data_IF_914503970250
#
_entry.id   IF_914503970250
#
_cell.length_a   1.000
_cell.length_b   1.000
_cell.length_c   1.000
_cell.angle_alpha   90.00
_cell.angle_beta   90.00
_cell.angle_gamma   90.00
#
_symmetry.space_group_name_H-M   'P 1'
#
loop_
_entity.id
_entity.type
_entity.pdbx_description
1 polymer ?
#
# COMPACT_ATOMS: atom_id res chain seq x y z
N UNK A 1 0.05 23.76 16.04
CA UNK A 1 1.08 25.05 15.04
C UNK A 1 1.79 24.36 14.13
N UNK A 2 1.35 24.54 12.87
CA UNK A 2 1.68 23.49 11.58
C UNK A 2 2.39 24.92 11.07
N UNK A 3 3.54 25.01 10.56
CA UNK A 3 4.33 25.67 9.48
C UNK A 3 3.88 25.92 8.33
N UNK A 4 3.68 27.15 7.75
CA UNK A 4 3.67 27.26 6.48
C UNK A 4 4.21 27.07 5.59
N UNK A 5 5.28 26.17 5.80
CA UNK A 5 6.27 25.62 4.65
C UNK A 5 5.64 24.32 4.11
N UNK A 6 5.33 23.46 5.44
CA UNK A 6 4.92 22.02 5.01
C UNK A 6 4.10 21.73 4.05
N UNK A 7 2.68 23.09 3.62
CA UNK A 7 1.97 22.11 2.48
C UNK A 7 2.23 22.05 1.15
N UNK A 8 3.34 22.96 0.70
CA UNK A 8 4.09 23.07 -0.36
C UNK A 8 4.00 21.49 -0.60
N UNK A 9 4.65 20.87 0.06
CA UNK A 9 5.14 19.46 -0.31
C UNK A 9 4.19 18.65 -1.08
N UNK A 10 3.47 18.56 -1.02
CA UNK A 10 1.72 17.82 -1.82
C UNK A 10 2.26 17.77 -3.00
N UNK A 11 2.58 19.37 -3.85
CA UNK A 11 2.57 19.08 -5.52
C UNK A 11 3.68 18.18 -6.22
N UNK A 12 4.79 17.66 -5.26
CA UNK A 12 5.61 16.78 -6.10
C UNK A 12 5.25 15.65 -6.17
N UNK A 13 4.63 15.07 -4.95
CA UNK A 13 4.36 13.59 -4.74
C UNK A 13 3.26 13.28 -5.98
N UNK A 14 1.68 14.28 -5.98
CA UNK A 14 1.09 14.10 -6.66
C UNK A 14 1.51 14.31 -8.24
N UNK A 15 2.44 15.07 -8.84
CA UNK A 15 2.78 14.70 -9.99
C UNK A 15 3.32 13.47 -10.35
N UNK A 16 4.77 12.98 -9.59
CA UNK A 16 5.22 11.63 -8.96
C UNK A 16 3.99 10.54 -9.55
N UNK A 17 3.07 10.81 -8.50
CA UNK A 17 1.94 9.52 -8.63
C UNK A 17 1.61 9.59 -9.86
N UNK A 18 0.75 10.88 -10.47
CA UNK A 18 0.40 10.99 -11.18
C UNK A 18 0.71 10.23 -12.83
N UNK A 19 2.08 10.65 -12.95
CA UNK A 19 3.45 10.05 -13.85
C UNK A 19 3.33 8.53 -13.93
N UNK A 20 3.68 8.04 -12.70
CA UNK A 20 3.99 6.67 -12.17
C UNK A 20 2.75 5.95 -12.88
N UNK A 21 1.60 6.26 -12.00
CA UNK A 21 0.32 5.43 -12.93
C UNK A 21 0.20 5.90 -14.05
N UNK A 22 0.22 7.45 -14.47
CA UNK A 22 0.08 7.19 -15.82
C UNK A 22 0.92 6.32 -17.26
N UNK A 23 2.25 6.38 -16.24
CA UNK A 23 3.17 5.26 -17.09
C UNK A 23 2.77 4.29 -17.46
N UNK A 24 2.19 3.51 -15.97
CA UNK A 24 1.82 2.22 -15.96
C UNK A 24 0.65 1.94 -16.67
N UNK A 25 0.00 2.58 -16.79
CA UNK A 25 -1.42 2.57 -17.60
C UNK A 25 -1.05 2.30 -18.90
N UNK A 26 -0.38 3.28 -19.26
CA UNK A 26 0.48 3.65 -20.91
C UNK A 26 0.72 2.31 -21.30
N UNK A 27 2.08 1.82 -20.83
CA UNK A 27 2.55 0.50 -21.08
C UNK A 27 1.15 -0.07 -21.06
N UNK A 28 0.73 -0.68 -19.83
CA UNK A 28 0.01 -1.87 -20.32
C UNK A 28 -1.20 -1.67 -21.06
N UNK A 29 -1.38 -0.53 -21.79
CA UNK A 29 -2.27 -0.42 -23.18
C UNK A 29 -1.55 -1.16 -24.30
N UNK A 30 -0.65 -0.72 -24.32
CA UNK A 30 0.65 -0.51 -25.51
C UNK A 30 1.18 -2.75 -25.40
N UNK A 31 1.02 -3.04 -24.51
CA UNK A 31 0.97 -4.55 -24.00
C UNK A 31 -0.30 -5.44 -24.12
N UNK A 32 -0.99 -4.57 -24.08
CA UNK A 32 -2.62 -5.21 -24.89
C UNK A 32 -2.73 -4.86 -26.22
N UNK A 33 -2.02 -4.26 -26.90
CA UNK A 33 -2.09 -4.11 -28.24
C UNK A 33 -1.38 -4.69 -29.05
N UNK A 34 0.18 -5.24 -28.33
CA UNK A 34 1.24 -6.18 -29.10
C UNK A 34 1.06 -7.60 -28.76
N UNK A 35 0.55 -7.92 -27.92
CA UNK A 35 0.55 -9.51 -27.16
C UNK A 35 -0.26 -10.14 -28.14
N UNK A 36 0.17 -11.00 -28.17
CA UNK A 36 -0.85 -12.22 -28.43
C UNK A 36 -1.67 -13.21 -27.63
N UNK A 37 -1.83 -12.42 -26.21
CA UNK A 37 -2.74 -12.99 -25.77
C UNK A 37 -4.26 -12.62 -25.80
N UNK A 38 -5.06 -13.34 -25.05
CA UNK A 38 -6.62 -13.25 -25.03
C UNK A 38 -7.09 -12.62 -23.91
N UNK A 39 -7.07 -11.00 -23.56
CA UNK A 39 -7.67 -10.21 -22.57
C UNK A 39 -9.33 -10.70 -21.71
N UNK A 40 -9.42 -11.27 -22.19
CA UNK A 40 -10.78 -12.12 -21.90
C UNK A 40 -10.64 -13.73 -21.06
N UNK A 41 -10.03 -14.17 -21.55
CA UNK A 41 -9.53 -15.40 -20.66
C UNK A 41 -8.40 -15.64 -20.33
N UNK A 42 -7.52 -14.68 -20.72
CA UNK A 42 -6.26 -14.82 -20.21
C UNK A 42 -6.13 -14.00 -19.25
N UNK A 43 -5.42 -14.80 -17.93
CA UNK A 43 -5.02 -13.57 -16.92
C UNK A 43 -3.64 -13.18 -17.23
N UNK A 44 -3.95 -11.43 -16.43
CA UNK A 44 -3.14 -9.87 -16.90
C UNK A 44 -1.64 -10.68 -16.13
N UNK A 45 -1.42 -12.14 -15.58
CA UNK A 45 -0.18 -12.21 -14.95
C UNK A 45 0.46 -13.24 -15.93
N UNK A 46 -0.40 -14.05 -16.72
CA UNK A 46 0.22 -14.36 -18.19
C UNK A 46 0.86 -13.19 -19.30
N UNK A 47 0.50 -11.74 -19.30
CA UNK A 47 1.52 -11.91 -20.08
C UNK A 47 2.85 -11.00 -19.64
N UNK A 48 3.00 -12.28 -18.78
CA UNK A 48 4.62 -12.24 -18.14
C UNK A 48 5.34 -13.00 -19.40
N UNK A 49 4.54 -13.95 -20.38
CA UNK A 49 5.38 -14.66 -21.20
C UNK A 49 4.74 -14.14 -22.33
N UNK A 50 5.24 -13.50 -23.13
CA UNK A 50 5.11 -13.11 -24.41
C UNK A 50 5.46 -12.81 -25.47
N UNK A 51 5.66 -12.92 -26.27
CA UNK A 51 6.56 -12.89 -27.66
C UNK A 51 6.98 -11.67 -27.84
N UNK A 52 5.93 -10.38 -27.93
CA UNK A 52 6.31 -9.30 -27.89
C UNK A 52 6.06 -8.10 -26.68
N UNK A 53 6.80 -7.31 -26.16
CA UNK A 53 6.50 -6.35 -24.92
C UNK A 53 7.11 -7.28 -23.86
N UNK A 54 7.98 -8.33 -23.46
CA UNK A 54 8.57 -8.71 -22.61
C UNK A 54 9.12 -8.35 -21.39
N UNK A 55 9.04 -8.21 -20.50
CA UNK A 55 9.14 -7.25 -19.23
C UNK A 55 7.85 -5.91 -18.64
N UNK A 56 7.48 -5.83 -20.28
CA UNK A 56 6.25 -4.18 -20.15
C UNK A 56 5.35 -4.45 -19.01
N UNK A 57 4.91 -6.17 -19.11
CA UNK A 57 4.29 -6.13 -17.57
C UNK A 57 4.81 -5.46 -15.74
N UNK A 58 6.29 -6.20 -15.77
CA UNK A 58 6.68 -6.35 -14.60
C UNK A 58 7.27 -4.21 -14.82
N UNK A 59 7.23 -4.16 -15.55
CA UNK A 59 7.77 -2.77 -15.58
C UNK A 59 6.24 -1.58 -15.50
N UNK A 60 4.99 -2.31 -15.98
CA UNK A 60 3.81 -1.53 -15.78
C UNK A 60 3.23 -1.49 -13.79
N UNK A 61 3.84 -3.09 -13.88
CA UNK A 61 3.43 -2.96 -12.23
C UNK A 61 4.02 -2.26 -11.36
N UNK A 62 5.55 -2.39 -11.59
CA UNK A 62 6.44 -1.97 -10.71
C UNK A 62 6.35 -0.30 -10.83
N UNK A 63 5.97 0.40 -12.01
CA UNK A 63 5.21 1.85 -12.08
C UNK A 63 4.07 2.30 -11.21
N UNK A 64 3.12 0.96 -11.31
CA UNK A 64 1.45 1.21 -10.14
C UNK A 64 2.27 1.23 -8.92
N UNK A 65 3.30 -0.01 -8.32
CA UNK A 65 3.55 0.41 -7.19
C UNK A 65 4.52 1.45 -6.60
N UNK A 66 5.45 2.03 -7.52
CA UNK A 66 6.00 3.34 -7.00
C UNK A 66 5.14 4.45 -7.28
N UNK A 67 3.95 4.51 -8.26
CA UNK A 67 2.53 5.56 -7.95
C UNK A 67 2.11 5.43 -6.85
N UNK A 68 1.64 4.41 -6.19
CA UNK A 68 1.29 4.15 -5.16
C UNK A 68 1.56 4.24 -3.47
N UNK A 69 2.66 4.23 -3.86
CA UNK A 69 3.77 4.65 -2.46
C UNK A 69 4.03 6.08 -2.20
N UNK A 70 4.17 6.98 -3.56
CA UNK A 70 4.30 8.31 -3.89
C UNK A 70 2.53 8.88 -3.86
N UNK A 71 1.63 8.30 -4.30
CA UNK A 71 0.38 8.91 -3.60
C UNK A 71 -0.23 8.68 -1.86
N UNK A 72 0.35 7.55 -1.56
CA UNK A 72 0.71 7.97 0.35
C UNK A 72 1.25 8.94 0.72
N UNK A 73 2.97 8.88 0.02
CA UNK A 73 2.87 10.14 -0.12
C UNK A 73 2.67 11.82 -0.31
N UNK A 74 1.83 11.98 -1.17
CA UNK A 74 0.92 12.81 -1.26
C UNK A 74 -0.16 13.20 -0.45
N UNK A 75 -0.92 11.71 -0.08
CA UNK A 75 -1.79 11.52 1.33
C UNK A 75 -1.37 12.42 3.00
N UNK A 76 -0.22 12.19 2.67
CA UNK A 76 0.34 12.83 3.63
C UNK A 76 0.97 13.96 3.87
N UNK A 77 1.23 14.69 2.82
CA UNK A 77 1.99 15.85 2.28
C UNK A 77 0.82 17.05 2.47
N UNK A 78 -0.62 16.27 2.05
CA UNK A 78 -1.65 17.36 2.00
C UNK A 78 -2.08 17.68 3.52
N UNK A 79 -1.59 16.71 4.48
CA UNK A 79 -2.38 16.93 5.96
C UNK A 79 -3.34 15.90 6.03
N UNK A 80 -3.58 14.64 5.13
CA UNK A 80 -5.06 13.80 5.47
C UNK A 80 -4.71 13.23 6.68
N UNK A 81 -5.55 12.61 7.55
CA UNK A 81 -5.22 12.19 8.60
C UNK A 81 -5.37 10.68 8.42
N UNK A 82 -3.99 10.11 8.36
CA UNK A 82 -3.61 8.50 8.03
C UNK A 82 -3.23 8.03 9.55
N UNK A 83 -4.21 6.85 9.53
CA UNK A 83 -3.66 6.01 10.54
C UNK A 83 -2.45 5.01 10.21
N UNK A 84 -2.00 4.93 11.23
CA UNK A 84 -0.71 3.66 11.18
C UNK A 84 -1.25 2.48 10.21
N UNK A 85 -2.42 1.75 10.38
CA UNK A 85 -2.76 0.75 9.56
C UNK A 85 -3.07 1.13 8.20
N UNK A 86 -3.73 2.54 7.92
CA UNK A 86 -3.70 2.88 6.41
C UNK A 86 -2.40 2.80 5.95
N UNK A 87 -1.59 3.35 6.45
CA UNK A 87 -0.08 3.22 5.92
C UNK A 87 0.49 2.50 6.15
N UNK A 88 0.21 1.32 6.36
CA UNK A 88 0.87 -0.05 6.56
C UNK A 88 0.55 -0.78 5.22
N UNK A 89 -1.38 -0.87 5.39
CA UNK A 89 -1.83 -1.30 4.34
C UNK A 89 -1.16 -0.98 2.65
N UNK A 90 -1.07 0.66 2.12
CA UNK A 90 -0.22 1.35 1.33
C UNK A 90 0.92 0.70 0.84
N UNK A 91 1.92 0.22 1.76
CA UNK A 91 3.19 -0.09 2.13
C UNK A 91 3.35 -1.78 1.53
N UNK A 92 1.73 -2.51 2.06
CA UNK A 92 2.04 -4.01 1.57
C UNK A 92 1.20 -4.30 0.11
N UNK A 93 0.51 -2.68 0.00
CA UNK A 93 -0.12 -2.73 -1.51
C UNK A 93 1.20 -2.82 -2.32
N UNK A 94 1.90 -1.85 -2.31
CA UNK A 94 2.86 -1.37 -3.63
C UNK A 94 3.73 -2.75 -2.70
N UNK A 95 4.73 -3.24 -2.26
CA UNK A 95 5.64 -4.59 -1.61
C UNK A 95 5.29 -5.64 -3.22
N UNK A 96 3.59 -5.77 -2.62
CA UNK A 96 2.77 -7.15 -2.70
C UNK A 96 3.36 -6.86 -4.53
N UNK A 97 2.94 -5.39 -4.67
CA UNK A 97 2.90 -5.14 -6.35
C UNK A 97 4.01 -5.34 -7.13
N UNK A 98 4.99 -5.16 -6.14
CA UNK A 98 7.02 -5.05 -6.49
C UNK A 98 7.46 -6.42 -6.57
N UNK A 99 6.99 -7.63 -5.62
CA UNK A 99 7.21 -8.64 -5.24
C UNK A 99 6.19 -9.39 -6.52
N UNK A 100 5.17 -9.19 -7.13
CA UNK A 100 4.74 -10.06 -7.79
C UNK A 100 5.18 -9.56 -9.13
N UNK A 101 5.81 -8.57 -9.38
CA UNK A 101 6.54 -7.74 -10.70
C UNK A 101 8.03 -8.79 -10.76
N UNK A 102 8.95 -8.57 -10.15
CA UNK A 102 10.21 -9.60 -9.80
C UNK A 102 9.58 -10.95 -10.31
N UNK A 103 8.70 -11.70 -9.68
CA UNK A 103 8.63 -12.68 -9.23
C UNK A 103 7.31 -13.26 -10.38
N UNK A 104 7.02 -13.23 -11.19
CA UNK A 104 6.47 -13.92 -11.96
C UNK A 104 5.75 -15.14 -12.14
N UNK A 105 4.53 -15.42 -12.13
CA UNK A 105 3.45 -16.29 -11.85
C UNK A 105 4.11 -17.73 -13.03
N UNK A 106 3.34 -19.13 -12.15
CA UNK A 106 4.39 -20.45 -12.74
C UNK A 106 2.80 -20.32 -13.63
N UNK A 107 3.44 -21.28 -15.03
CA UNK A 107 2.10 -21.77 -15.80
C UNK A 107 2.58 -23.07 -16.10
N UNK A 108 2.11 -23.90 -16.31
CA UNK A 108 1.97 -25.33 -17.57
C UNK A 108 3.87 -25.18 -18.53
N UNK A 109 3.44 -23.99 -19.47
CA UNK A 109 4.54 -24.05 -20.45
C UNK A 109 5.59 -23.14 -19.93
N UNK A 110 5.83 -22.54 -18.69
CA UNK A 110 6.87 -21.92 -18.12
C UNK A 110 6.69 -21.92 -16.67
N UNK A 111 6.96 -23.77 -16.29
CA UNK A 111 6.78 -24.09 -14.70
C UNK A 111 8.19 -22.96 -13.86
N UNK A 112 7.86 -23.02 -12.97
CA UNK A 112 8.46 -22.01 -12.28
C UNK A 112 7.75 -21.70 -10.32
N UNK A 113 7.78 -23.37 -9.81
CA UNK A 113 6.53 -23.32 -9.04
C UNK A 113 7.31 -22.44 -7.83
N UNK A 114 8.28 -22.07 -7.26
CA UNK A 114 8.80 -20.96 -6.39
C UNK A 114 8.19 -19.71 -6.73
N UNK A 115 8.87 -18.89 -7.95
CA UNK A 115 8.21 -18.36 -8.38
C UNK A 115 6.81 -18.16 -8.12
N UNK A 116 6.00 -18.69 -8.33
CA UNK A 116 4.40 -19.04 -8.67
C UNK A 116 3.89 -19.10 -7.24
N UNK A 117 4.22 -19.56 -6.52
CA UNK A 117 4.14 -19.55 -5.57
C UNK A 117 4.10 -18.00 -4.62
N UNK A 118 5.32 -17.29 -4.88
CA UNK A 118 5.38 -15.87 -4.18
C UNK A 118 4.68 -14.96 -5.12
N UNK A 119 4.67 -14.99 -6.51
CA UNK A 119 3.36 -14.14 -7.11
C UNK A 119 2.19 -14.14 -6.75
N UNK A 120 1.59 -15.09 -6.49
CA UNK A 120 0.02 -15.80 -5.65
C UNK A 120 0.06 -15.23 -4.29
N UNK A 121 0.66 -15.51 -3.28
CA UNK A 121 0.75 -14.85 -1.90
C UNK A 121 0.88 -12.97 -2.11
N UNK A 122 2.28 -12.25 -2.95
CA UNK A 122 2.02 -10.74 -2.96
C UNK A 122 1.09 -10.28 -3.68
N UNK A 123 0.24 -10.86 -4.98
CA UNK A 123 -0.82 -10.74 -5.06
C UNK A 123 -2.17 -10.83 -3.98
N UNK A 124 -1.90 -11.65 -3.44
CA UNK A 124 -3.60 -11.83 -2.55
C UNK A 124 -3.21 -10.71 -1.44
N UNK A 125 -1.86 -10.23 -0.87
CA UNK A 125 -1.42 -9.59 -0.02
C UNK A 125 -1.41 -8.14 -0.62
N UNK A 126 -1.40 -7.60 -1.87
CA UNK A 126 -1.51 -6.54 -2.26
C UNK A 126 -3.11 -6.18 -2.65
N UNK A 127 -4.04 -7.29 -3.20
CA UNK A 127 -4.93 -6.71 -3.46
C UNK A 127 -6.04 -6.67 -2.65
N UNK A 128 -5.94 -7.34 -1.32
CA UNK A 128 -6.51 -7.75 -0.27
C UNK A 128 -5.95 -5.75 0.89
N UNK A 129 -4.90 -5.75 0.70
CA UNK A 129 -4.65 -3.89 1.60
C UNK A 129 -5.28 -3.01 1.11
N UNK A 130 -5.46 -2.98 -0.36
CA UNK A 130 -5.67 -1.93 -0.73
C UNK A 130 -7.37 -1.20 -0.53
N UNK A 131 -7.99 -2.23 -1.01
CA UNK A 131 -9.71 -1.45 -0.33
C UNK A 131 -9.46 -1.53 0.92
N UNK A 132 -9.25 -2.30 1.75
CA UNK A 132 -8.84 -2.15 3.57
C UNK A 132 -8.12 -0.77 3.62
N UNK A 133 -7.23 -0.16 3.10
CA UNK A 133 -6.42 1.26 3.11
C UNK A 133 -7.84 2.00 2.92
N UNK A 134 -8.82 2.15 1.75
CA UNK A 134 -10.01 2.66 1.43
C UNK A 134 -10.91 2.79 2.58
N UNK A 135 -11.11 1.61 3.73
CA UNK A 135 -11.59 1.49 5.07
C UNK A 135 -11.21 2.51 5.82
N UNK A 136 -10.20 1.98 6.18
CA UNK A 136 -9.68 2.69 7.21
C UNK A 136 -9.12 3.98 7.31
N UNK A 137 -9.03 4.54 5.61
CA UNK A 137 -9.19 5.95 5.38
C UNK A 137 -10.27 6.65 5.39
N UNK A 138 -11.32 6.08 4.69
CA UNK A 138 -12.62 6.63 4.85
C UNK A 138 -13.47 6.87 6.55
N UNK A 139 -12.74 6.19 7.40
CA UNK A 139 -12.46 6.20 9.03
C UNK A 139 -12.23 7.44 9.62
N UNK A 140 -10.59 7.45 8.98
CA UNK A 140 -10.30 9.13 9.38
C UNK A 140 -10.68 10.35 8.87
N UNK A 141 -11.39 9.71 7.93
CA UNK A 141 -12.30 11.09 7.08
C UNK A 141 -13.58 10.98 7.49
N UNK A 142 -14.06 10.53 8.39
CA UNK A 142 -15.86 10.95 9.14
C UNK A 142 -16.31 12.29 8.96
N UNK A 143 -17.33 12.34 8.50
CA UNK A 143 -18.22 13.61 8.58
C UNK A 143 -17.57 14.42 7.40
N UNK A 144 -16.60 13.97 6.41
CA UNK A 144 -16.95 14.53 5.23
C UNK A 144 -17.80 14.18 3.90
N UNK A 145 -17.92 14.92 3.34
CA UNK A 145 -17.90 14.47 1.76
C UNK A 145 -16.96 13.57 1.17
N UNK A 146 -15.60 13.63 1.04
CA UNK A 146 -14.57 12.41 1.44
C UNK A 146 -14.69 11.30 1.31
N UNK A 147 -15.42 10.97 2.83
CA UNK A 147 -15.27 9.50 3.05
C UNK A 147 -16.33 8.43 2.55
N UNK A 148 -17.77 9.61 1.90
CA UNK A 148 -18.44 8.56 1.33
C UNK A 148 -17.88 8.33 0.32
N UNK A 149 -17.34 9.08 -0.70
CA UNK A 149 -15.91 9.32 -2.08
C UNK A 149 -15.51 7.75 -1.67
N UNK A 150 -14.64 8.12 -0.86
CA UNK A 150 -13.12 6.89 -0.79
C UNK A 150 -14.05 5.66 -0.53
N UNK A 151 -15.35 5.45 0.50
CA UNK A 151 -16.30 4.23 0.97
C UNK A 151 -16.94 3.49 0.02
N UNK A 152 -17.45 4.66 -0.91
CA UNK A 152 -18.10 3.52 -2.48
C UNK A 152 -16.44 3.28 -3.46
N UNK A 153 -15.67 3.65 -3.60
CA UNK A 153 -14.72 3.60 -4.42
C UNK A 153 -14.05 1.87 -3.97
N UNK A 154 -13.71 1.95 -2.26
CA UNK A 154 -13.35 0.91 -1.39
C UNK A 154 -14.55 -0.54 -1.82
N UNK A 155 -16.12 0.05 -1.40
CA UNK A 155 -16.52 -0.88 -1.48
C UNK A 155 -16.42 -1.60 -3.57
N UNK A 156 -16.53 -0.59 -4.30
CA UNK A 156 -16.03 -0.95 -5.65
C UNK A 156 -14.94 -1.97 -6.03
N UNK A 157 -13.80 -1.79 -5.39
CA UNK A 157 -12.62 -2.21 -5.08
C UNK A 157 -12.79 -3.69 -4.68
N UNK A 158 -13.39 -3.83 -3.67
CA UNK A 158 -13.52 -5.00 -2.58
C UNK A 158 -14.55 -6.04 -3.49
N UNK A 159 -15.64 -5.40 -4.00
CA UNK A 159 -16.86 -6.48 -4.36
C UNK A 159 -15.85 -6.87 -6.23
N UNK A 160 -14.71 -6.01 -6.87
CA UNK A 160 -13.95 -6.42 -7.89
C UNK A 160 -13.11 -7.48 -7.66
N UNK A 161 -12.63 -7.39 -6.39
CA UNK A 161 -12.04 -8.15 -5.83
C UNK A 161 -12.71 -9.63 -5.55
N UNK A 162 -13.72 -9.91 -4.72
CA UNK A 162 -14.33 -11.06 -4.94
C UNK A 162 -14.76 -11.64 -6.09
N UNK A 163 -15.46 -10.68 -6.68
CA UNK A 163 -15.73 -11.47 -8.32
C UNK A 163 -14.40 -12.45 -8.33
N UNK A 164 -13.07 -11.24 -8.67
CA UNK A 164 -12.15 -12.10 -9.25
C UNK A 164 -11.53 -12.96 -8.54
N UNK A 165 -11.48 -13.37 -7.15
CA UNK A 165 -11.27 -14.52 -6.32
C UNK A 165 -12.02 -15.52 -6.81
N UNK A 166 -13.54 -15.81 -6.91
CA UNK A 166 -14.52 -16.35 -7.51
C UNK A 166 -14.29 -16.68 -8.68
N UNK A 167 -14.16 -15.87 -9.74
CA UNK A 167 -13.80 -16.85 -11.23
C UNK A 167 -12.10 -17.56 -10.78
N UNK A 168 -11.24 -16.78 -9.99
CA UNK A 168 -9.91 -17.66 -9.97
C UNK A 168 -10.33 -19.26 -9.51
N UNK A 169 -11.00 -19.16 -8.21
CA UNK A 169 -11.32 -20.30 -7.83
C UNK A 169 -11.94 -21.07 -8.72
N UNK A 170 -12.95 -20.82 -9.77
CA UNK A 170 -13.49 -22.06 -10.74
C UNK A 170 -12.56 -22.37 -11.70
N UNK A 171 -11.59 -21.65 -11.87
CA UNK A 171 -9.77 -22.00 -13.20
C UNK A 171 -9.51 -22.90 -11.99
N UNK A 172 -9.38 -23.14 -10.81
CA UNK A 172 -9.01 -23.17 -10.06
C UNK A 172 -9.42 -24.88 -10.08
N UNK A 173 -10.82 -25.00 -10.30
CA UNK A 173 -11.70 -26.71 -10.03
C UNK A 173 -11.84 -26.79 -11.22
N UNK A 174 -11.68 -26.51 -12.43
CA UNK A 174 -12.07 -26.61 -14.01
C UNK A 174 -11.81 -28.22 -14.06
N UNK A 175 -10.99 -28.78 -13.58
CA UNK A 175 -10.87 -30.45 -13.73
C UNK A 175 -13.01 -31.08 -13.68
N UNK A 176 -13.96 -30.37 -12.73
CA UNK A 176 -15.09 -30.56 -12.81
C UNK A 176 -15.86 -29.96 -13.65
N UNK A 177 -16.81 -30.75 -14.62
CA UNK A 177 -17.20 -30.06 -15.68
C UNK A 177 -18.03 -28.83 -15.34
N UNK A 178 -18.85 -28.63 -14.05
CA UNK A 178 -19.28 -27.54 -13.69
C UNK A 178 -19.02 -26.17 -13.58
N UNK A 179 -17.34 -26.54 -13.12
CA UNK A 179 -16.79 -25.61 -12.72
C UNK A 179 -16.28 -24.71 -14.48
N UNK A 180 -15.99 -25.75 -14.97
CA UNK A 180 -15.53 -25.40 -16.56
C UNK A 180 -16.51 -24.29 -17.23
N UNK A 181 -17.73 -24.83 -17.20
CA UNK A 181 -18.77 -23.78 -17.43
C UNK A 181 -19.18 -22.70 -16.78
N UNK A 182 -18.47 -22.74 -15.89
CA UNK A 182 -18.53 -21.31 -15.05
C UNK A 182 -17.38 -20.34 -15.22
N UNK A 183 -16.09 -21.36 -15.97
CA UNK A 183 -15.10 -20.64 -16.13
C UNK A 183 -15.60 -20.07 -17.72
N UNK A 184 -16.28 -20.45 -18.49
CA UNK A 184 -16.89 -19.65 -19.87
C UNK A 184 -17.46 -18.67 -20.01
N UNK A 185 -18.67 -18.61 -18.74
CA UNK A 185 -19.48 -17.79 -18.37
C UNK A 185 -19.00 -16.78 -17.55
N UNK A 186 -17.75 -16.94 -16.70
CA UNK A 186 -17.04 -15.84 -15.92
C UNK A 186 -15.77 -15.86 -16.30
N UNK A 187 -15.20 -15.00 -16.84
CA UNK A 187 -13.61 -15.17 -17.71
C UNK A 187 -12.72 -14.30 -16.82
N UNK A 188 -11.90 -15.27 -16.13
CA UNK A 188 -11.00 -14.96 -15.02
C UNK A 188 -10.23 -13.27 -15.70
N UNK A 189 -9.88 -13.59 -16.94
CA UNK A 189 -9.20 -12.60 -17.56
C UNK A 189 -9.84 -10.95 -17.37
N UNK A 190 -11.23 -10.91 -17.87
CA UNK A 190 -12.38 -9.71 -17.74
C UNK A 190 -11.93 -9.38 -15.99
N UNK A 191 -12.42 -10.59 -15.36
CA UNK A 191 -12.50 -10.28 -14.20
C UNK A 191 -11.47 -9.37 -13.65
N UNK A 192 -10.21 -9.90 -13.29
CA UNK A 192 -8.77 -9.35 -13.22
C UNK A 192 -8.44 -8.25 -13.54
N UNK A 193 -8.71 -7.78 -15.04
CA UNK A 193 -8.71 -6.47 -15.07
C UNK A 193 -9.77 -5.57 -14.54
N UNK A 194 -10.78 -5.94 -14.31
CA UNK A 194 -11.84 -5.44 -13.97
C UNK A 194 -11.86 -4.58 -11.81
N UNK A 195 -11.07 -5.42 -11.38
CA UNK A 195 -10.57 -5.68 -10.52
C UNK A 195 -9.58 -4.45 -10.33
N UNK A 196 -8.66 -5.01 -11.13
CA UNK A 196 -7.42 -3.90 -11.17
C UNK A 196 -8.11 -2.27 -11.42
N UNK A 197 -8.71 -2.08 -12.56
CA UNK A 197 -9.14 -0.79 -12.76
C UNK A 197 -9.63 -0.24 -11.47
N UNK A 198 -10.53 -1.30 -10.85
CA UNK A 198 -10.69 -0.56 -9.42
C UNK A 198 -10.45 -0.27 -8.57
N UNK A 199 -9.27 -0.80 -8.42
CA UNK A 199 -8.10 -0.54 -7.48
C UNK A 199 -7.35 0.73 -7.96
N UNK A 200 -6.97 1.19 -8.92
CA UNK A 200 -6.55 2.28 -9.71
C UNK A 200 -7.41 3.44 -9.57
N UNK A 201 -8.43 3.20 -9.88
CA UNK A 201 -10.28 4.18 -9.62
C UNK A 201 -9.94 4.41 -8.05
N UNK A 202 -9.67 3.06 -7.24
CA UNK A 202 -9.40 3.66 -5.31
C UNK A 202 -8.58 4.84 -5.26
N UNK A 203 -7.40 4.70 -5.72
CA UNK A 203 -6.21 5.37 -5.62
C UNK A 203 -6.51 6.90 -6.49
N UNK A 204 -6.87 6.73 -7.44
CA UNK A 204 -7.26 8.01 -7.79
C UNK A 204 -8.31 8.90 -7.46
N UNK A 205 -9.43 8.08 -6.57
CA UNK A 205 -10.06 9.04 -5.90
C UNK A 205 -9.88 9.14 -4.37
N UNK A 206 -8.27 8.49 -4.08
CA UNK A 206 -7.78 8.94 -3.01
C UNK A 206 -6.78 10.47 -3.36
N UNK A 207 -6.47 10.06 -4.63
CA UNK A 207 -5.64 11.55 -5.19
C UNK A 207 -6.17 12.41 -5.35
N UNK A 208 -7.24 12.45 -5.44
CA UNK A 208 -8.69 13.79 -5.87
C UNK A 208 -8.35 14.10 -4.51
N UNK A 209 -9.10 13.45 -3.55
CA UNK A 209 -9.17 13.91 -1.89
C UNK A 209 -7.54 14.76 -1.58
N UNK A 210 -6.63 14.05 -1.68
CA UNK A 210 -4.94 14.74 -1.56
C UNK A 210 -5.12 15.93 -2.12
N UNK A 211 -5.51 16.06 -3.60
CA UNK A 211 -5.51 17.40 -4.68
C UNK A 211 -6.38 18.63 -3.83
N UNK A 212 -7.45 18.02 -3.29
CA UNK A 212 -8.63 18.73 -2.97
C UNK A 212 -8.16 20.07 -1.76
N UNK A 213 -7.76 18.72 -0.56
CA UNK A 213 -6.78 19.46 0.46
C UNK A 213 -5.65 20.39 0.33
N UNK A 214 -4.44 20.26 -0.33
CA UNK A 214 -3.67 20.80 -1.50
C UNK A 214 -4.15 22.69 -1.34
N UNK A 215 -5.31 22.18 -2.73
CA UNK A 215 -5.55 23.71 -2.76
C UNK A 215 -6.43 24.67 -2.27
N UNK A 216 -7.51 23.85 -1.52
CA UNK A 216 -7.41 24.62 -0.14
C UNK A 216 -7.19 24.95 0.76
N UNK A 217 -5.98 24.92 1.01
CA UNK A 217 -4.80 25.35 1.93
C UNK A 217 -3.66 26.11 1.15
N UNK A 218 -3.74 26.30 -0.10
CA UNK A 218 -3.90 27.28 -0.95
C UNK A 218 -4.23 28.53 -0.52
N UNK A 219 -5.83 28.31 -0.99
CA UNK A 219 -6.76 29.41 -0.65
C UNK A 219 -6.44 30.82 0.25
N UNK A 220 -6.61 29.51 1.29
CA UNK A 220 -6.45 29.91 2.55
C UNK A 220 -5.44 30.79 3.57
N UNK A 221 -4.18 30.63 2.83
CA UNK A 221 -3.17 31.27 3.07
C UNK A 221 -2.72 31.96 2.40
N UNK A 222 -3.37 32.62 1.12
CA UNK A 222 -3.05 33.91 0.25
C UNK A 222 -4.06 35.22 1.14
N UNK A 223 -5.50 34.53 1.80
CA UNK A 223 -6.68 35.27 2.30
C UNK A 223 -5.76 35.54 3.40
N UNK A 224 -4.90 35.05 4.50
CA UNK A 224 -3.98 35.49 5.52
C UNK A 224 -2.87 36.44 5.20
N UNK A 225 -2.39 36.08 4.12
CA UNK A 225 -0.78 36.64 3.71
C UNK A 225 -1.94 38.05 3.11
N UNK A 226 -2.75 38.62 2.64
CA UNK A 226 -3.55 39.84 2.22
C UNK A 226 -3.99 40.67 3.37
N UNK A 227 -3.86 40.28 4.81
CA UNK A 227 -4.31 40.70 5.84
C UNK A 227 -3.07 41.70 6.42
N UNK A 228 -2.01 41.27 6.42
CA UNK A 228 -0.88 41.40 7.17
C UNK A 228 0.54 42.70 6.12
N UNK A 229 -0.21 43.34 5.58
CA UNK A 229 0.36 44.61 4.95
C UNK A 229 -0.16 46.02 4.78
N UNK A 230 -0.67 45.85 5.96
CA UNK A 230 -1.61 47.56 6.34
C UNK A 230 -1.21 47.79 7.78
N UNK A 231 -0.27 47.33 8.69
CA UNK A 231 0.29 47.96 9.86
C UNK A 231 1.29 49.02 9.39
N UNK A 232 0.97 50.74 8.71
CA UNK A 232 1.59 51.58 8.88
C UNK A 232 2.42 51.19 10.34
N UNK A 233 3.32 51.50 10.89
CA UNK A 233 4.41 51.45 11.68
C UNK A 233 4.78 52.89 11.77
N UNK A 234 3.49 53.63 12.62
CA UNK A 234 3.78 54.94 13.28
C UNK A 234 4.22 55.17 14.35
N UNK A 235 5.70 55.53 14.17
CA UNK A 235 7.47 55.45 15.06
C UNK A 235 6.17 56.15 16.93
N UNK A 236 6.94 55.89 17.71
CA UNK A 236 6.75 56.51 18.93
C UNK A 236 7.68 57.73 19.05
N UNK A 237 6.91 59.13 19.45
CA UNK A 237 7.70 60.63 19.77
C UNK A 237 7.71 59.97 21.31
N UNK A 238 8.60 59.83 21.68
CA UNK A 238 9.37 60.11 23.96
C UNK A 238 8.52 61.09 24.51
N UNK A 239 7.63 60.69 25.59
CA UNK A 239 7.67 61.33 26.38
C UNK A 239 8.29 60.07 27.87
N UNK A 240 9.10 60.46 29.02
CA UNK A 240 9.10 60.95 29.68
C UNK A 240 8.93 60.98 31.37
N UNK A 241 9.95 60.48 31.76
CA UNK A 241 9.93 60.70 33.49
C UNK A 241 8.77 60.16 34.31
N UNK A 242 9.38 58.77 35.20
CA UNK A 242 9.37 59.42 36.58
C UNK A 242 10.25 58.19 37.07
N UNK A 243 10.63 58.45 38.71
CA UNK A 243 11.20 57.70 39.43
C UNK A 243 10.52 57.03 40.61
N UNK A 244 11.20 56.19 41.18
CA UNK A 244 11.09 55.25 42.37
C UNK A 244 9.56 54.90 43.26
N UNK A 245 10.30 53.83 43.41
CA UNK A 245 10.33 53.21 45.05
C UNK A 245 9.94 51.62 45.12
N UNK A 246 11.54 51.67 46.12
CA UNK A 246 10.98 50.20 47.35
C UNK A 246 10.71 49.21 46.99
N UNK A 247 12.07 48.51 46.79
CA UNK A 247 11.93 46.65 47.47
C UNK A 247 11.44 46.52 49.02
N UNK A 248 11.50 45.33 49.95
CA UNK A 248 11.26 44.22 49.71
C UNK A 248 9.76 43.73 50.61
N UNK A 249 8.96 42.68 50.70
CA UNK A 249 8.83 41.50 51.76
C UNK A 249 8.43 40.27 51.27
N UNK A 250 8.54 39.16 52.01
CA UNK A 250 8.50 37.95 52.16
C UNK A 250 7.22 37.51 52.64
N UNK A 251 6.98 35.88 52.69
CA UNK A 251 5.52 35.03 53.01
C UNK A 251 4.64 34.68 52.29
N UNK A 252 4.37 33.74 52.50
CA UNK A 252 4.93 32.13 53.25
C UNK A 252 3.56 31.11 53.08
N UNK A 253 3.56 29.73 52.53
CA UNK A 253 2.91 28.63 53.26
C UNK A 253 1.46 28.05 52.59
N UNK A 254 2.17 26.99 52.76
CA UNK A 254 0.39 25.63 52.44
C UNK A 254 0.79 25.14 51.13
N UNK A 255 1.22 23.88 51.11
CA UNK A 255 1.19 22.74 51.67
C UNK A 255 -0.05 21.80 51.53
N UNK A 256 -0.10 20.98 50.62
CA UNK A 256 -1.06 20.25 50.83
C UNK A 256 -1.01 18.82 49.91
N UNK A 257 -0.49 17.64 50.22
CA UNK A 257 -0.73 16.20 49.57
C UNK A 257 -1.09 16.18 48.41
N UNK A 258 -0.10 14.85 47.58
CA UNK A 258 0.25 13.55 48.26
C UNK A 258 -0.19 12.78 47.59
N UNK A 259 -0.04 12.51 46.24
CA UNK A 259 0.13 11.01 45.62
C UNK A 259 1.02 10.29 45.15
N UNK A 260 1.63 9.42 45.86
CA UNK A 260 2.41 8.47 45.69
C UNK A 260 2.28 7.64 44.52
N UNK A 261 3.00 7.25 43.68
CA UNK A 261 2.22 6.67 42.41
C UNK A 261 2.55 5.02 42.76
N UNK A 262 1.94 4.19 42.89
CA UNK A 262 1.64 2.61 43.26
C UNK A 262 2.50 1.89 42.04
N UNK A 263 3.64 1.53 42.03
CA UNK A 263 4.30 0.16 42.08
C UNK A 263 4.46 -0.14 40.24
N UNK A 264 5.78 -0.39 40.04
CA UNK A 264 6.18 -1.00 38.71
C UNK A 264 6.25 -2.29 38.98
N UNK A 265 5.52 -3.44 38.49
CA UNK A 265 5.79 -4.50 38.53
C UNK A 265 6.45 -5.11 37.21
N UNK A 266 8.03 -5.88 37.34
CA UNK A 266 8.89 -6.06 36.86
C UNK A 266 8.50 -7.58 36.51
N UNK A 267 7.81 -7.43 34.96
CA UNK A 267 8.29 -9.02 34.42
C UNK A 267 9.31 -9.68 34.47
N UNK A 268 9.54 -10.27 35.76
CA UNK A 268 10.80 -11.68 35.77
C UNK A 268 10.30 -12.53 35.00
N UNK A 269 11.86 -13.15 34.31
CA UNK A 269 11.53 -14.17 33.60
C UNK A 269 11.90 -15.39 35.32
N UNK A 270 10.90 -16.55 34.58
CA UNK A 270 11.23 -17.67 35.49
C UNK A 270 11.41 -19.27 34.32
N UNK A 271 12.96 -18.74 33.72
CA UNK A 271 13.55 -20.06 33.17
C UNK A 271 13.03 -21.55 33.81
N UNK A 272 12.80 -22.34 32.23
CA UNK A 272 13.12 -24.01 32.69
C UNK A 272 13.94 -24.01 31.76
N UNK A 273 14.79 -25.14 32.26
CA UNK A 273 16.50 -25.74 31.36
C UNK A 273 15.46 -26.91 30.78
N UNK A 274 14.96 -26.79 29.49
CA UNK A 274 14.64 -28.46 28.59
C UNK A 274 16.44 -28.95 28.35
N UNK A 275 17.15 -29.63 29.43
CA UNK A 275 18.29 -31.08 28.65
C UNK A 275 17.96 -31.78 27.34
N UNK A 276 18.48 -31.32 26.54
CA UNK A 276 18.61 -32.60 25.67
C UNK A 276 20.04 -33.26 25.42
N UNK A 277 19.79 -34.66 25.48
CA UNK A 277 21.11 -35.16 26.12
C UNK A 277 21.63 -35.35 24.83
N UNK A 278 22.63 -35.52 24.53
CA UNK A 278 23.90 -35.50 23.50
C UNK A 278 24.78 -36.99 23.79
N UNK A 279 24.73 -37.83 22.97
CA UNK A 279 25.46 -39.27 22.62
C UNK A 279 24.51 -40.08 22.14
N UNK A 280 25.30 -40.69 20.73
CA UNK A 280 26.44 -41.12 20.45
C UNK A 280 25.97 -42.24 19.26
N UNK A 281 26.68 -42.33 18.87
CA UNK A 281 26.69 -44.00 18.08
C UNK A 281 26.87 -43.52 16.21
N UNK A 282 28.22 -43.77 15.66
CA UNK A 282 28.38 -44.23 14.42
C UNK A 282 27.87 -45.34 14.04
N UNK A 283 27.17 -45.75 12.70
CA UNK A 283 27.66 -47.04 11.99
C UNK A 283 27.13 -46.84 10.72
N UNK A 284 28.33 -47.42 9.56
CA UNK A 284 28.42 -47.16 8.55
C UNK A 284 27.51 -48.29 7.74
N UNK A 285 26.25 -47.98 6.90
CA UNK A 285 25.61 -48.61 6.35
C UNK A 285 26.32 -48.76 4.78
N UNK A 286 26.88 -49.81 4.36
CA UNK A 286 27.05 -50.28 3.15
C UNK A 286 25.78 -50.77 2.17
N UNK A 287 25.87 -50.84 0.90
CA UNK A 287 25.14 -51.41 0.09
C UNK A 287 24.63 -50.48 -0.64
N UNK A 288 25.22 -50.17 -1.98
CA UNK A 288 24.67 -50.20 -3.25
C UNK A 288 23.43 -50.70 -4.15
N UNK A 289 22.78 -50.18 -4.29
CA UNK A 289 22.11 -50.81 -5.70
C UNK A 289 22.13 -49.95 -6.88
N UNK A 290 22.79 -50.59 -7.95
CA UNK A 290 23.12 -49.54 -9.31
C UNK A 290 21.50 -50.27 -10.20
N UNK A 291 20.50 -49.13 -10.47
CA UNK A 291 19.70 -49.43 -10.89
C UNK A 291 19.99 -49.16 -12.53
N UNK A 292 20.37 -49.90 -13.54
CA UNK A 292 20.80 -49.99 -14.86
C UNK A 292 19.48 -49.51 -15.78
N UNK A 293 19.51 -48.44 -15.84
CA UNK A 293 19.23 -47.86 -17.03
C UNK A 293 19.01 -48.68 -18.26
N UNK A 294 18.19 -49.59 -18.62
CA UNK A 294 18.33 -50.17 -20.23
C UNK A 294 17.88 -49.46 -21.14
N UNK A 295 18.86 -48.71 -22.37
CA UNK A 295 18.31 -48.07 -23.68
C UNK A 295 17.95 -48.75 -24.42
N UNK A 296 16.16 -48.62 -24.14
CA UNK A 296 15.81 -49.31 -25.69
C UNK A 296 15.70 -47.77 -26.82
N UNK A 297 16.34 -48.45 -27.76
CA UNK A 297 16.11 -47.57 -29.10
C UNK A 297 14.86 -48.21 -29.70
N UNK A 298 14.45 -47.13 -30.34
CA UNK A 298 13.64 -46.92 -31.27
C UNK A 298 13.96 -46.52 -32.87
N UNK A 299 13.87 -47.69 -33.65
CA UNK A 299 13.64 -47.77 -34.87
C UNK A 299 12.21 -47.31 -35.65
#
# INVERSE_FOLDING_TARGET
>A
MTFPGERSRAKPWLIASGAAIGWALVTMVVLHLISSRDPVFDTLSSYAYVDRGTGMLGASVLSLSIGSLTALGALAAAGIPLSRTTKLLFVLWSLGLAAAAIFPASYPEYPDPVSGEIHLYACLIAFLSLPAAGFTLRDNLRGTPAARQVGRLAWGSAAGLIVFGLTFIFVRLSDIPFFMTLTDIFPVGVAQRLSLVAHVILIGGMLKVASAAHRAGEFGGVTVQSGRTARVQENDVLVGREMAFSSPIDQRGGHLAGVHGVERDPFRAAEKPHRVPRAGGRDPVAGADRAVVDAQTFE
#
